data_IF_215118490959
#
_entry.id   IF_215118490959
#
_cell.length_a   1.000
_cell.length_b   1.000
_cell.length_c   1.000
_cell.angle_alpha   90.00
_cell.angle_beta   90.00
_cell.angle_gamma   90.00
#
_symmetry.space_group_name_H-M   'P 1'
#
loop_
_entity.id
_entity.type
_entity.pdbx_description
1 polymer ?
#
# COMPACT_ATOMS: atom_id res chain seq x y z
N UNK A 1 5.77 57.71 1.10
CA UNK A 1 4.96 56.35 1.27
C UNK A 1 3.36 56.08 1.20
N UNK A 2 2.52 57.00 1.53
CA UNK A 2 1.15 57.27 1.63
C UNK A 2 0.71 57.39 0.57
N UNK A 3 0.77 57.71 -0.51
CA UNK A 3 0.20 58.29 -1.64
C UNK A 3 0.15 56.64 -2.91
N UNK A 4 1.26 55.57 -2.36
CA UNK A 4 1.07 54.41 -2.95
C UNK A 4 0.42 53.57 -2.43
N UNK A 5 0.23 53.37 -0.97
CA UNK A 5 -0.92 52.62 -0.05
C UNK A 5 -2.32 53.17 -0.53
N UNK A 6 -2.51 54.75 -1.10
CA UNK A 6 -4.10 55.27 -1.45
C UNK A 6 -4.65 54.32 -2.47
N UNK A 7 -3.04 54.25 -3.90
CA UNK A 7 -3.73 53.93 -4.98
C UNK A 7 -3.68 52.75 -4.82
N UNK A 8 -3.27 51.83 -3.81
CA UNK A 8 -3.44 50.29 -3.83
C UNK A 8 -4.85 49.91 -2.85
N UNK A 9 -5.23 50.32 -2.25
CA UNK A 9 -6.67 50.42 -1.27
C UNK A 9 -7.95 50.65 -2.41
N UNK A 10 -7.46 51.48 -3.75
CA UNK A 10 -8.44 52.14 -4.73
C UNK A 10 -8.34 50.96 -5.38
N UNK A 11 -7.08 50.38 -5.87
CA UNK A 11 -6.85 49.21 -6.86
C UNK A 11 -7.69 48.10 -6.26
N UNK A 12 -7.25 47.78 -5.18
CA UNK A 12 -7.93 46.76 -4.26
C UNK A 12 -9.83 46.91 -3.65
N UNK A 13 -10.14 48.21 -4.03
CA UNK A 13 -11.74 48.39 -3.98
C UNK A 13 -12.21 48.21 -5.02
N UNK A 14 -11.28 48.66 -6.60
CA UNK A 14 -12.03 48.58 -7.67
C UNK A 14 -12.08 46.79 -8.19
N UNK A 15 -11.07 46.26 -7.72
CA UNK A 15 -10.89 44.48 -7.71
C UNK A 15 -11.76 43.73 -6.81
N UNK A 16 -12.52 44.27 -5.70
CA UNK A 16 -13.38 43.74 -4.71
C UNK A 16 -14.95 43.75 -4.97
N UNK A 17 -15.60 45.28 -6.03
CA UNK A 17 -16.21 45.61 -6.13
C UNK A 17 -16.63 44.75 -7.53
N UNK A 18 -15.42 44.57 -8.60
CA UNK A 18 -15.87 43.87 -9.84
C UNK A 18 -16.27 42.47 -9.09
N UNK A 19 -15.59 41.93 -8.30
CA UNK A 19 -15.76 40.82 -7.75
C UNK A 19 -17.20 40.41 -7.26
N UNK A 20 -17.44 41.33 -6.58
CA UNK A 20 -19.12 41.70 -5.65
C UNK A 20 -20.19 41.67 -6.81
N UNK A 21 -19.77 42.16 -8.28
CA UNK A 21 -20.56 42.37 -9.40
C UNK A 21 -20.49 41.35 -9.93
N UNK A 22 -20.21 40.24 -9.62
CA UNK A 22 -20.33 38.97 -10.27
C UNK A 22 -20.91 37.69 -9.45
N UNK A 23 -21.34 37.91 -8.82
CA UNK A 23 -22.09 36.52 -7.46
C UNK A 23 -21.86 35.05 -7.97
N UNK A 24 -22.38 35.16 -9.22
CA UNK A 24 -22.31 33.27 -9.71
C UNK A 24 -20.95 33.29 -10.07
N UNK A 25 -20.11 33.72 -10.47
CA UNK A 25 -18.80 33.37 -10.53
C UNK A 25 -17.76 33.59 -9.48
N UNK A 26 -18.40 34.09 -8.25
CA UNK A 26 -17.51 34.11 -6.69
C UNK A 26 -18.47 32.62 -5.59
N UNK A 27 -19.58 32.39 -6.12
CA UNK A 27 -20.26 31.63 -5.42
C UNK A 27 -19.51 30.18 -6.00
N UNK A 28 -19.53 30.05 -6.96
CA UNK A 28 -18.64 28.80 -8.13
C UNK A 28 -17.19 28.94 -7.46
N UNK A 29 -16.20 29.89 -7.14
CA UNK A 29 -15.19 29.46 -6.26
C UNK A 29 -14.81 29.41 -5.36
N UNK A 30 -16.33 29.60 -4.65
CA UNK A 30 -16.12 29.13 -2.70
C UNK A 30 -17.08 27.65 -2.84
N UNK A 31 -18.01 27.31 -3.66
CA UNK A 31 -18.20 26.32 -3.41
C UNK A 31 -17.98 25.11 -4.44
N UNK A 32 -17.16 24.80 -5.20
CA UNK A 32 -16.36 24.13 -5.56
C UNK A 32 -15.55 23.31 -4.69
N UNK A 33 -14.91 23.66 -4.27
CA UNK A 33 -13.79 23.38 -3.26
C UNK A 33 -14.46 22.21 -2.01
N UNK A 34 -15.40 22.91 -1.15
CA UNK A 34 -16.41 22.96 -0.81
C UNK A 34 -17.00 21.70 -0.88
N UNK A 35 -17.89 21.38 -2.19
CA UNK A 35 -18.49 20.19 -2.99
C UNK A 35 -17.70 19.15 -2.80
N UNK A 36 -16.40 19.37 -3.32
CA UNK A 36 -15.21 18.14 -3.27
C UNK A 36 -15.13 17.23 -2.09
N UNK A 37 -14.61 18.80 -0.88
CA UNK A 37 -14.87 18.00 0.48
C UNK A 37 -15.74 17.72 1.20
N UNK A 38 -17.08 18.20 0.50
CA UNK A 38 -18.59 17.11 1.04
C UNK A 38 -18.01 16.01 0.13
N UNK A 39 -18.05 15.89 -0.52
CA UNK A 39 -17.90 13.90 -1.69
C UNK A 39 -16.82 13.63 -0.98
N UNK A 40 -15.91 13.83 -0.67
CA UNK A 40 -14.39 13.19 0.61
C UNK A 40 -15.32 12.77 1.73
N UNK A 41 -15.96 13.72 2.65
CA UNK A 41 -16.75 13.59 3.76
C UNK A 41 -17.77 12.37 3.52
N UNK A 42 -18.24 12.44 2.74
CA UNK A 42 -19.62 11.14 2.25
C UNK A 42 -18.68 10.01 1.92
N UNK A 43 -17.55 9.81 1.03
CA UNK A 43 -16.28 9.10 0.52
C UNK A 43 -16.61 7.83 2.02
N UNK A 44 -16.21 9.28 3.12
CA UNK A 44 -15.29 8.54 4.48
C UNK A 44 -16.61 7.62 5.03
N UNK A 45 -17.90 8.16 4.80
CA UNK A 45 -19.16 7.37 5.38
C UNK A 45 -19.63 6.16 5.57
N UNK A 46 -19.10 5.95 4.07
CA UNK A 46 -19.83 4.40 3.14
C UNK A 46 -18.90 3.11 4.85
N UNK A 47 -17.78 3.46 5.06
CA UNK A 47 -17.16 2.33 5.57
C UNK A 47 -16.22 2.88 6.54
N UNK A 48 -16.89 1.89 7.90
CA UNK A 48 -16.06 2.18 9.25
C UNK A 48 -15.13 1.11 9.42
N UNK A 49 -13.46 1.59 10.17
CA UNK A 49 -12.17 1.12 10.07
C UNK A 49 -13.17 -0.38 11.31
N UNK A 50 -12.46 -1.29 11.40
CA UNK A 50 -12.36 -2.42 12.60
C UNK A 50 -11.53 -2.41 13.28
N UNK A 51 -11.73 -2.30 14.21
CA UNK A 51 -10.57 -2.31 15.40
C UNK A 51 -10.26 -4.15 15.87
N UNK A 52 -9.32 -4.45 15.63
CA UNK A 52 -8.71 -5.87 16.04
C UNK A 52 -8.13 -5.43 17.33
N UNK A 53 -8.67 -6.62 18.53
CA UNK A 53 -7.96 -6.50 19.61
C UNK A 53 -6.29 -7.18 19.69
N UNK A 54 -5.57 -6.74 20.40
CA UNK A 54 -4.04 -7.79 20.25
C UNK A 54 -4.38 -9.63 20.46
N UNK A 55 -3.84 -9.93 19.53
CA UNK A 55 -3.89 -11.26 19.53
C UNK A 55 -2.58 -12.07 20.07
N UNK A 56 -3.20 -12.83 20.69
CA UNK A 56 -2.15 -13.39 21.15
C UNK A 56 -2.83 -15.22 20.96
N UNK A 57 -1.66 -15.95 20.26
CA UNK A 57 -1.79 -17.26 19.60
C UNK A 57 -1.92 -18.08 20.62
N UNK A 58 -2.63 -19.24 20.90
CA UNK A 58 -2.26 -20.71 21.50
C UNK A 58 -1.05 -21.09 20.67
N UNK A 59 -0.06 -21.87 21.70
CA UNK A 59 0.97 -23.01 21.38
C UNK A 59 -0.09 -24.21 20.71
N UNK A 60 0.31 -24.88 19.19
CA UNK A 60 0.09 -25.25 18.83
C UNK A 60 0.89 -26.99 18.47
N UNK A 61 0.62 -28.16 18.71
CA UNK A 61 1.56 -29.61 18.54
C UNK A 61 1.43 -29.24 16.81
N UNK A 62 2.50 -29.25 15.67
CA UNK A 62 2.70 -29.92 14.91
C UNK A 62 2.07 -31.05 14.33
N UNK A 63 1.83 -31.47 13.46
CA UNK A 63 1.10 -33.07 13.57
C UNK A 63 1.72 -34.11 14.31
N UNK A 64 0.85 -34.80 15.22
CA UNK A 64 2.04 -35.90 15.70
C UNK A 64 2.04 -37.04 14.60
N UNK A 65 2.96 -38.04 15.57
CA UNK A 65 3.30 -39.11 14.50
C UNK A 65 2.13 -40.10 14.20
N UNK A 66 0.36 -39.74 15.30
CA UNK A 66 -0.45 -41.00 15.46
C UNK A 66 -1.90 -40.02 14.74
N UNK A 67 -1.59 -38.55 14.47
CA UNK A 67 -2.54 -37.77 13.71
C UNK A 67 -2.30 -37.73 12.50
N UNK A 68 -0.99 -37.63 11.73
CA UNK A 68 -0.09 -37.70 10.78
C UNK A 68 -0.74 -39.02 9.88
N UNK A 69 -0.73 -40.14 10.78
CA UNK A 69 -1.33 -41.52 10.23
C UNK A 69 -2.59 -41.44 9.82
N UNK A 70 -3.93 -40.86 10.72
CA UNK A 70 -4.79 -40.98 10.90
C UNK A 70 -5.19 -40.21 9.71
N UNK A 71 -4.75 -39.05 9.62
CA UNK A 71 -5.13 -37.77 8.44
C UNK A 71 -4.48 -38.19 7.31
N UNK A 72 -3.70 -39.11 7.26
CA UNK A 72 -3.33 -39.57 5.72
C UNK A 72 -3.87 -40.75 5.43
N UNK A 73 -4.30 -41.44 6.32
CA UNK A 73 -5.33 -42.66 6.21
C UNK A 73 -5.32 -43.27 4.86
N UNK A 74 -3.88 -44.75 4.63
CA UNK A 74 -3.38 -44.19 3.25
C UNK A 74 -4.05 -43.95 2.21
N UNK A 75 -3.51 -42.74 1.83
CA UNK A 75 -4.14 -41.76 0.75
C UNK A 75 -3.23 -42.26 -0.67
N UNK A 76 -3.04 -42.34 -1.53
CA UNK A 76 -2.30 -42.88 -2.52
C UNK A 76 -0.85 -41.99 -3.13
N UNK A 77 -0.46 -41.03 -1.64
CA UNK A 77 0.40 -40.31 -1.85
C UNK A 77 1.89 -40.84 -1.41
N UNK A 78 2.65 -40.71 -2.52
CA UNK A 78 4.32 -41.30 -2.63
C UNK A 78 4.90 -40.61 -2.07
N UNK A 79 5.59 -40.86 -1.35
CA UNK A 79 7.08 -40.31 -0.44
C UNK A 79 8.40 -40.66 -1.27
N UNK A 80 9.42 -39.60 -2.17
CA UNK A 80 10.20 -39.94 -2.78
C UNK A 80 11.47 -39.40 -1.93
N UNK A 81 12.43 -40.21 -1.93
CA UNK A 81 14.42 -39.76 -1.14
C UNK A 81 15.14 -39.90 -2.41
N UNK A 82 16.33 -39.35 -2.31
CA UNK A 82 17.42 -39.57 -2.45
C UNK A 82 18.38 -39.31 -2.11
N UNK A 83 19.57 -40.30 -2.04
CA UNK A 83 20.35 -40.91 -2.88
C UNK A 83 19.89 -42.51 -2.23
N UNK A 84 19.71 -43.60 -2.66
CA UNK A 84 19.60 -44.69 -2.88
C UNK A 84 20.57 -45.64 -3.93
N UNK A 85 21.49 -46.68 -3.26
CA UNK A 85 21.44 -47.27 -2.46
C UNK A 85 22.04 -46.53 -1.00
N UNK A 86 21.34 -46.71 -0.18
CA UNK A 86 22.48 -46.30 1.32
C UNK A 86 21.96 -47.09 2.58
N UNK A 87 22.23 -48.20 3.13
CA UNK A 87 21.76 -48.72 4.56
C UNK A 87 20.77 -48.30 5.40
N UNK A 88 21.45 -46.76 5.94
CA UNK A 88 21.00 -46.55 6.97
C UNK A 88 19.25 -45.75 6.41
N UNK A 89 19.74 -45.20 5.34
CA UNK A 89 18.95 -43.78 4.93
C UNK A 89 17.68 -45.03 4.38
N UNK A 90 17.89 -46.19 3.46
CA UNK A 90 16.79 -46.74 3.42
C UNK A 90 16.04 -47.57 4.64
N UNK A 91 17.06 -47.99 5.38
CA UNK A 91 16.02 -48.06 6.64
C UNK A 91 15.29 -47.16 7.63
N UNK A 92 15.86 -46.25 7.31
CA UNK A 92 15.36 -45.31 7.98
C UNK A 92 13.86 -44.65 7.12
N UNK A 93 13.93 -44.62 6.17
CA UNK A 93 12.54 -44.20 4.90
C UNK A 93 12.00 -45.06 5.07
N UNK A 94 12.86 -46.47 4.93
CA UNK A 94 11.47 -47.70 4.56
C UNK A 94 10.43 -47.59 6.11
N UNK A 95 11.09 -47.25 7.21
CA UNK A 95 9.98 -46.85 8.30
C UNK A 95 8.89 -45.64 8.10
N UNK A 96 8.73 -45.12 6.70
CA UNK A 96 7.89 -44.15 6.69
C UNK A 96 6.86 -44.45 5.72
N UNK A 97 6.96 -45.92 5.28
CA UNK A 97 5.89 -47.13 4.80
C UNK A 97 4.54 -46.84 5.83
N UNK A 98 5.14 -46.49 6.94
CA UNK A 98 4.13 -46.56 7.97
C UNK A 98 3.08 -45.63 8.05
N UNK A 99 3.28 -44.55 7.26
CA UNK A 99 2.27 -43.67 6.66
C UNK A 99 2.07 -43.06 5.49
N UNK A 100 2.59 -43.76 4.32
CA UNK A 100 2.81 -43.25 2.94
C UNK A 100 2.48 -45.02 2.27
N UNK A 101 1.52 -44.60 1.77
CA UNK A 101 1.79 -46.20 0.07
C UNK A 101 3.19 -46.74 -0.29
N UNK A 102 3.70 -46.11 -0.49
CA UNK A 102 4.53 -46.36 -1.13
C UNK A 102 6.10 -45.47 -0.89
N UNK A 103 7.09 -45.81 -0.38
CA UNK A 103 8.54 -44.83 -0.30
C UNK A 103 9.12 -45.38 -0.97
N UNK A 104 9.74 -44.48 -2.61
CA UNK A 104 10.71 -45.01 -3.24
C UNK A 104 12.24 -43.88 -3.41
N UNK A 105 13.08 -44.56 -3.40
CA UNK A 105 14.49 -44.20 -3.61
C UNK A 105 15.27 -44.01 -4.54
N UNK A 106 15.07 -42.97 -5.23
CA UNK A 106 16.23 -42.49 -6.62
C UNK A 106 17.69 -42.42 -6.62
N UNK A 107 18.91 -42.52 -7.38
CA UNK A 107 19.57 -42.74 -7.19
C UNK A 107 20.61 -41.22 -7.32
N UNK A 108 20.19 -40.11 -7.88
CA UNK A 108 20.62 -38.96 -7.33
C UNK A 108 19.59 -38.17 -7.38
N UNK A 109 19.75 -36.96 -7.03
CA UNK A 109 18.86 -35.42 -6.71
C UNK A 109 18.28 -35.27 -8.44
N UNK A 110 19.27 -35.46 -9.27
CA UNK A 110 18.28 -34.93 -10.57
C UNK A 110 17.25 -36.19 -10.58
N UNK A 111 17.26 -37.62 -10.87
CA UNK A 111 16.44 -38.73 -10.91
C UNK A 111 15.27 -38.37 -10.88
N UNK A 112 15.04 -37.50 -8.96
CA UNK A 112 14.40 -37.49 -7.88
C UNK A 112 13.20 -36.23 -8.80
N UNK A 113 14.09 -35.40 -9.16
CA UNK A 113 13.76 -33.99 -9.69
C UNK A 113 12.57 -34.14 -10.87
N UNK A 114 13.45 -35.32 -12.05
CA UNK A 114 13.01 -35.92 -13.02
C UNK A 114 11.40 -36.00 -12.85
N UNK A 115 11.45 -37.57 -11.53
CA UNK A 115 10.23 -37.55 -11.04
C UNK A 115 9.28 -36.63 -11.19
N UNK A 116 9.65 -35.47 -10.23
CA UNK A 116 8.66 -34.40 -9.73
C UNK A 116 7.92 -33.95 -11.08
N UNK A 117 8.87 -33.74 -12.23
CA UNK A 117 7.89 -33.64 -13.47
C UNK A 117 7.37 -34.61 -14.24
N UNK A 118 7.91 -35.78 -13.99
CA UNK A 118 6.80 -37.02 -14.65
C UNK A 118 5.50 -37.04 -14.24
N UNK A 119 4.24 -37.96 -14.71
CA UNK A 119 3.40 -38.08 -14.58
C UNK A 119 2.51 -38.37 -12.87
N UNK A 120 3.59 -39.02 -12.20
CA UNK A 120 3.53 -39.65 -10.69
C UNK A 120 3.74 -38.26 -9.66
N UNK A 121 4.03 -36.90 -10.20
CA UNK A 121 4.38 -35.85 -9.65
C UNK A 121 3.06 -35.52 -8.89
N UNK A 122 1.72 -35.46 -9.42
CA UNK A 122 0.91 -35.27 -8.60
C UNK A 122 0.07 -36.33 -7.43
N UNK A 123 0.37 -37.37 -7.35
CA UNK A 123 0.89 -38.48 -6.34
C UNK A 123 1.40 -38.20 -5.26
N UNK A 124 3.05 -37.44 -5.49
CA UNK A 124 4.14 -37.17 -4.61
C UNK A 124 3.49 -36.38 -3.73
N UNK A 125 3.94 -37.11 -2.27
CA UNK A 125 3.44 -36.18 -0.90
C UNK A 125 4.65 -35.27 -0.47
N UNK A 126 5.63 -35.50 -1.24
CA UNK A 126 7.19 -34.58 -0.79
C UNK A 126 8.45 -35.31 -0.80
N UNK A 127 9.52 -35.23 -1.25
CA UNK A 127 10.92 -35.42 -1.79
C UNK A 127 11.59 -35.42 -0.81
N UNK A 128 12.53 -36.29 -0.29
CA UNK A 128 13.65 -35.74 0.84
C UNK A 128 15.07 -36.18 0.01
N UNK A 129 15.64 -34.80 -0.39
CA UNK A 129 16.92 -35.07 -1.06
C UNK A 129 17.80 -34.84 0.62
N UNK A 130 18.94 -36.29 0.29
CA UNK A 130 20.48 -36.03 1.22
C UNK A 130 21.18 -35.25 0.25
N UNK A 131 22.45 -35.40 0.41
CA UNK A 131 23.35 -34.75 -0.29
C UNK A 131 23.75 -36.13 -0.96
N UNK A 132 24.36 -36.18 -2.43
CA UNK A 132 24.40 -37.39 -3.37
C UNK A 132 25.74 -38.15 -3.30
N UNK A 133 26.49 -37.20 -2.62
CA UNK A 133 28.10 -38.07 -1.77
C UNK A 133 27.59 -38.94 -1.12
N UNK A 134 26.48 -39.42 -0.13
CA UNK A 134 25.95 -39.68 0.59
C UNK A 134 25.40 -41.64 -0.26
N UNK A 135 25.40 -41.76 -1.32
CA UNK A 135 25.64 -43.09 -2.28
C UNK A 135 26.25 -43.98 -1.67
N UNK A 136 26.17 -44.87 -1.55
CA UNK A 136 27.09 -46.17 -0.97
C UNK A 136 27.58 -46.00 0.32
N UNK A 137 27.61 -45.25 0.81
CA UNK A 137 28.29 -44.87 2.30
C UNK A 137 27.33 -45.60 3.37
N UNK A 138 27.79 -46.52 4.33
CA UNK A 138 27.27 -47.23 5.38
C UNK A 138 27.75 -46.26 6.97
N UNK A 139 28.17 -45.15 6.78
CA UNK A 139 27.99 -43.77 7.61
C UNK A 139 27.66 -42.98 7.51
N UNK A 140 26.51 -41.86 8.55
CA UNK A 140 25.81 -40.91 8.02
C UNK A 140 27.26 -39.92 8.39
N UNK A 141 27.47 -38.57 7.94
CA UNK A 141 27.94 -37.45 8.30
C UNK A 141 27.45 -36.98 9.57
N UNK A 142 28.73 -36.33 10.42
CA UNK A 142 28.07 -35.57 11.72
C UNK A 142 27.08 -34.33 11.50
N UNK A 143 27.69 -33.32 10.04
CA UNK A 143 26.79 -32.53 9.26
C UNK A 143 26.04 -32.92 8.26
N UNK A 144 25.10 -33.09 8.29
CA UNK A 144 23.81 -33.93 7.25
C UNK A 144 23.37 -32.68 6.74
N UNK A 145 22.94 -32.56 5.74
CA UNK A 145 22.10 -31.37 5.02
C UNK A 145 20.42 -32.09 4.23
N UNK A 146 19.22 -32.04 4.85
CA UNK A 146 18.19 -32.55 4.35
C UNK A 146 17.25 -31.37 3.67
N UNK A 147 17.10 -31.45 1.79
CA UNK A 147 16.18 -31.02 1.38
C UNK A 147 15.11 -31.89 1.26
N UNK A 148 13.64 -30.82 1.59
CA UNK A 148 12.45 -31.23 1.48
C UNK A 148 12.08 -30.36 0.54
N UNK A 149 11.60 -30.70 -0.76
CA UNK A 149 11.22 -31.18 -1.88
C UNK A 149 9.96 -31.28 -2.20
N UNK A 150 8.90 -29.94 -2.16
CA UNK A 150 7.59 -30.06 -1.96
C UNK A 150 7.32 -29.77 -4.08
N UNK A 151 6.25 -30.56 -4.27
CA UNK A 151 4.99 -29.94 -5.27
C UNK A 151 5.25 -28.33 -5.97
N UNK A 152 5.00 -28.00 -6.80
CA UNK A 152 4.92 -26.53 -7.51
C UNK A 152 3.39 -26.44 -7.05
N UNK A 153 2.55 -26.87 -6.82
CA UNK A 153 1.37 -26.79 -6.97
C UNK A 153 0.76 -27.02 -5.05
N UNK A 154 0.03 -26.38 -4.37
CA UNK A 154 -0.63 -26.34 -3.29
C UNK A 154 -1.58 -26.97 -2.69
N UNK A 155 -1.69 -28.11 -1.96
CA UNK A 155 -2.98 -28.59 -1.96
C UNK A 155 -3.86 -28.07 -1.53
N UNK A 156 -3.46 -27.18 -0.18
CA UNK A 156 -4.33 -26.58 0.33
C UNK A 156 -4.17 -24.79 -0.45
N UNK A 157 -5.51 -24.63 -1.29
CA UNK A 157 -6.06 -23.53 -1.76
C UNK A 157 -5.98 -22.42 -1.53
N UNK A 158 -5.54 -22.20 0.18
CA UNK A 158 -6.03 -21.07 1.01
C UNK A 158 -4.72 -20.41 1.25
N UNK A 159 -3.69 -20.85 0.50
CA UNK A 159 -2.03 -20.30 1.96
C UNK A 159 -1.15 -20.03 0.82
N UNK A 160 -0.98 -19.12 0.50
CA UNK A 160 0.36 -18.39 -0.38
C UNK A 160 1.26 -18.61 0.63
N UNK A 161 2.25 -19.72 -0.02
CA UNK A 161 3.51 -19.90 0.86
C UNK A 161 5.03 -18.69 1.28
N UNK A 162 4.61 -17.79 0.27
CA UNK A 162 5.80 -16.23 0.34
C UNK A 162 4.79 -15.39 1.27
N UNK A 163 4.95 -14.26 1.92
CA UNK A 163 4.12 -14.03 2.60
C UNK A 163 3.68 -12.19 1.89
N UNK A 164 2.63 -12.65 1.13
CA UNK A 164 1.81 -10.97 1.99
C UNK A 164 0.99 -11.22 3.02
N UNK A 165 1.22 -10.24 3.66
CA UNK A 165 0.49 -10.01 4.97
C UNK A 165 -0.78 -10.23 4.66
N UNK A 166 -1.47 -11.57 4.24
CA UNK A 166 -2.78 -12.12 4.07
C UNK A 166 -3.23 -11.57 5.04
N UNK A 167 -4.57 -10.81 5.31
CA UNK A 167 -6.06 -10.61 6.58
C UNK A 167 -5.33 -11.58 7.70
N UNK A 168 -5.08 -10.85 8.51
CA UNK A 168 -4.71 -11.02 9.88
C UNK A 168 -5.75 -11.61 10.68
N UNK A 169 -7.23 -11.60 10.31
CA UNK A 169 -8.10 -12.18 10.78
C UNK A 169 -8.76 -13.60 11.00
N UNK A 170 -8.06 -14.28 10.31
CA UNK A 170 -8.52 -15.85 10.99
C UNK A 170 -7.75 -16.20 11.76
N UNK A 171 -8.31 -17.19 12.87
CA UNK A 171 -7.43 -18.16 13.69
C UNK A 171 -7.50 -18.92 12.90
N UNK A 172 -8.06 -20.19 12.14
CA UNK A 172 -8.19 -21.05 11.08
C UNK A 172 -7.10 -21.17 9.67
N UNK A 173 -6.70 -19.80 9.47
CA UNK A 173 -5.79 -19.90 8.31
C UNK A 173 -4.37 -20.62 8.72
N UNK A 174 -4.89 -22.38 8.98
CA UNK A 174 -3.20 -22.81 8.75
C UNK A 174 -1.85 -22.20 7.53
N UNK A 175 -1.20 -22.21 8.62
CA UNK A 175 0.34 -21.65 7.93
C UNK A 175 0.52 -22.76 6.62
N UNK A 176 0.50 -22.15 5.70
CA UNK A 176 1.24 -23.39 4.27
C UNK A 176 1.72 -24.15 4.57
N UNK A 177 2.74 -24.10 5.74
CA UNK A 177 3.67 -25.38 6.36
C UNK A 177 2.76 -26.50 6.96
N UNK A 178 2.04 -25.97 7.75
CA UNK A 178 1.24 -27.07 8.61
C UNK A 178 0.19 -27.54 7.97
N UNK A 179 -0.62 -26.89 7.20
CA UNK A 179 -1.86 -27.30 6.03
C UNK A 179 -1.08 -28.52 5.31
N UNK A 180 0.21 -28.24 4.97
CA UNK A 180 0.96 -28.77 3.54
C UNK A 180 1.67 -30.21 4.57
N UNK A 181 1.45 -30.10 5.74
CA UNK A 181 2.10 -31.33 6.08
C UNK A 181 3.39 -30.91 6.24
N UNK A 182 4.16 -29.93 5.75
CA UNK A 182 5.21 -29.77 5.98
C UNK A 182 6.30 -29.80 7.31
N UNK A 183 5.64 -28.92 8.17
CA UNK A 183 5.96 -28.97 9.67
C UNK A 183 6.25 -30.85 10.24
N UNK A 184 4.82 -31.62 10.17
CA UNK A 184 5.01 -33.12 10.27
C UNK A 184 6.16 -34.07 9.82
N UNK A 185 5.91 -33.73 8.54
CA UNK A 185 7.25 -34.12 7.58
C UNK A 185 8.41 -33.98 8.13
N UNK A 186 9.13 -32.61 8.58
CA UNK A 186 10.18 -32.04 9.10
C UNK A 186 10.69 -32.97 10.17
N UNK A 187 9.47 -32.80 11.27
CA UNK A 187 9.62 -33.17 12.22
C UNK A 187 9.98 -34.96 12.68
N UNK A 188 9.00 -35.52 11.79
CA UNK A 188 9.11 -37.03 11.72
C UNK A 188 10.49 -37.53 10.90
N UNK A 189 11.33 -36.60 10.28
CA UNK A 189 12.30 -37.44 9.36
C UNK A 189 13.64 -36.76 10.61
N UNK A 190 13.71 -35.23 11.18
CA UNK A 190 14.66 -35.38 12.24
C UNK A 190 14.62 -36.32 13.05
N UNK A 191 13.36 -36.44 13.60
CA UNK A 191 13.24 -37.73 14.72
C UNK A 191 14.03 -38.75 14.31
N UNK A 192 13.43 -39.76 13.03
CA UNK A 192 14.24 -40.69 12.79
C UNK A 192 15.82 -40.80 12.36
N UNK A 193 16.40 -39.29 11.58
CA UNK A 193 17.83 -39.58 11.50
C UNK A 193 18.54 -39.43 13.15
N UNK A 194 17.95 -38.11 14.16
CA UNK A 194 18.12 -38.61 15.66
C UNK A 194 18.64 -40.12 15.71
N UNK A 195 16.81 -41.00 15.90
CA UNK A 195 17.06 -42.42 16.34
C UNK A 195 17.86 -42.94 15.74
N UNK A 196 18.29 -43.14 15.06
CA UNK A 196 19.02 -43.92 13.85
C UNK A 196 20.87 -43.16 14.44
N UNK A 197 21.06 -42.12 14.46
CA UNK A 197 22.82 -41.64 14.96
C UNK A 197 22.20 -42.40 16.47
N UNK A 198 21.61 -42.41 17.58
CA UNK A 198 21.32 -43.02 18.82
C UNK A 198 21.33 -44.24 18.56
N UNK A 199 21.09 -45.26 17.32
CA UNK A 199 21.39 -46.50 17.63
C UNK A 199 20.37 -47.34 18.57
N UNK A 200 18.81 -46.39 18.29
CA UNK A 200 17.67 -46.96 19.14
C UNK A 200 17.00 -48.22 18.31
N UNK A 201 16.95 -49.48 19.13
CA UNK A 201 15.88 -50.31 18.73
C UNK A 201 14.79 -50.44 17.75
N UNK A 202 14.12 -50.73 16.94
CA UNK A 202 12.93 -50.02 16.36
C UNK A 202 11.84 -50.14 16.86
N UNK A 203 11.53 -50.82 17.96
CA UNK A 203 10.63 -50.81 18.63
C UNK A 203 10.71 -49.63 19.75
N UNK A 204 11.79 -49.20 20.27
CA UNK A 204 11.74 -48.15 20.88
C UNK A 204 12.32 -46.64 19.79
N UNK A 205 11.89 -46.92 18.50
CA UNK A 205 12.53 -45.43 17.69
C UNK A 205 10.68 -45.72 17.61
N UNK A 206 9.47 -46.29 17.43
CA UNK A 206 8.13 -46.04 17.26
C UNK A 206 7.93 -45.38 18.65
N UNK A 207 8.28 -46.09 20.13
CA UNK A 207 8.35 -45.24 21.03
C UNK A 207 8.71 -43.87 21.37
N UNK A 208 9.93 -43.45 20.71
CA UNK A 208 10.61 -42.33 20.83
C UNK A 208 9.17 -40.97 19.74
N UNK A 209 8.87 -41.80 18.71
CA UNK A 209 8.59 -40.95 17.80
C UNK A 209 7.35 -40.68 18.21
N UNK A 210 6.44 -41.26 19.07
CA UNK A 210 5.26 -41.41 19.74
C UNK A 210 5.05 -40.80 21.21
N UNK A 211 5.97 -40.71 22.13
CA UNK A 211 6.18 -39.78 23.29
C UNK A 211 7.74 -39.28 23.54
N UNK A 212 8.32 -38.56 22.22
CA UNK A 212 9.46 -38.17 22.56
C UNK A 212 9.30 -36.89 23.23
N UNK A 213 10.32 -35.50 23.09
CA UNK A 213 10.17 -34.07 23.29
C UNK A 213 8.91 -33.65 22.72
N UNK A 214 7.89 -33.03 23.77
CA UNK A 214 7.02 -32.58 22.98
C UNK A 214 6.91 -31.21 22.14
N UNK A 215 7.40 -31.06 21.05
CA UNK A 215 7.75 -29.87 20.47
C UNK A 215 6.28 -29.02 20.23
N UNK A 216 6.64 -27.60 20.85
CA UNK A 216 5.00 -26.67 20.46
C UNK A 216 5.41 -25.54 19.53
N UNK A 217 4.66 -25.51 19.14
CA UNK A 217 4.92 -23.96 17.64
C UNK A 217 4.20 -22.89 18.16
N UNK A 218 4.34 -21.93 18.71
CA UNK A 218 3.74 -20.80 18.53
C UNK A 218 3.94 -19.66 17.64
N UNK A 219 2.99 -19.33 17.53
CA UNK A 219 3.24 -17.99 16.41
C UNK A 219 3.18 -16.43 17.51
N UNK A 220 4.75 -15.74 16.73
CA UNK A 220 4.29 -14.69 17.90
C UNK A 220 3.18 -13.47 18.13
N UNK A 221 2.84 -13.08 19.38
CA UNK A 221 1.74 -11.99 19.95
C UNK A 221 1.52 -10.93 18.57
N UNK A 222 0.29 -10.49 18.31
CA UNK A 222 0.38 -9.51 17.25
C UNK A 222 -0.08 -8.21 17.89
N UNK A 223 0.13 -7.34 17.80
CA UNK A 223 -0.69 -6.04 18.84
C UNK A 223 -2.05 -6.01 18.23
N UNK A 224 -2.78 -5.17 18.97
CA UNK A 224 -4.04 -4.43 18.37
C UNK A 224 -3.47 -3.84 17.21
N UNK A 225 -4.89 -3.97 16.52
CA UNK A 225 -4.67 -3.25 14.67
C UNK A 225 -5.63 -2.66 14.36
N UNK A 226 -5.86 -1.43 13.76
CA UNK A 226 -7.06 -1.19 12.74
C UNK A 226 -6.96 -1.50 11.70
N UNK A 227 -7.77 -1.49 11.01
CA UNK A 227 -8.20 -1.97 9.88
C UNK A 227 -8.63 -1.37 9.03
N UNK A 228 -8.52 -0.40 8.41
CA UNK A 228 -9.54 0.69 7.54
C UNK A 228 -9.88 0.18 5.81
N UNK A 229 -10.70 -0.72 5.18
CA UNK A 229 -10.65 -1.25 3.96
C UNK A 229 -10.81 0.11 2.86
N UNK A 230 -11.18 1.56 3.55
CA UNK A 230 -11.46 2.27 2.51
C UNK A 230 -10.01 3.20 2.37
N UNK A 231 -9.25 3.53 3.51
CA UNK A 231 -8.02 3.95 3.38
C UNK A 231 -7.31 4.28 1.88
N UNK A 232 -6.85 2.34 1.69
CA UNK A 232 -6.38 2.74 -0.03
C UNK A 232 -6.98 3.55 -0.78
N UNK A 233 -8.53 3.35 -0.78
CA UNK A 233 -9.27 4.22 -2.38
C UNK A 233 -9.22 5.38 -1.77
N UNK A 234 -8.98 5.94 -0.65
CA UNK A 234 -8.88 7.61 -0.49
C UNK A 234 -7.71 7.95 -0.67
N UNK A 235 -6.42 6.88 -0.36
CA UNK A 235 -5.17 7.70 -0.78
C UNK A 235 -4.93 8.03 -2.31
N UNK A 236 -6.03 6.96 -3.10
CA UNK A 236 -6.40 6.76 -4.29
C UNK A 236 -6.91 8.82 -5.13
N UNK A 237 -8.62 8.77 -4.45
CA UNK A 237 -8.75 9.68 -4.67
C UNK A 237 -8.75 11.33 -4.45
N UNK A 238 -8.14 11.39 -2.90
CA UNK A 238 -8.52 12.61 -2.13
C UNK A 238 -7.57 13.64 -3.64
N UNK A 239 -6.18 13.21 -3.45
CA UNK A 239 -5.27 14.12 -5.07
C UNK A 239 -6.06 14.72 -5.96
N UNK A 240 -7.04 13.98 -6.87
CA UNK A 240 -7.72 14.16 -7.85
C UNK A 240 -9.20 15.16 -7.05
N UNK A 241 -9.53 14.92 -6.06
CA UNK A 241 -11.01 15.77 -6.07
C UNK A 241 -10.22 17.10 -5.32
N UNK A 242 -8.73 17.15 -4.78
CA UNK A 242 -8.93 18.45 -4.56
C UNK A 242 -8.29 19.43 -5.59
N UNK A 243 -7.52 18.57 -6.38
CA UNK A 243 -7.44 18.93 -7.97
C UNK A 243 -8.45 19.39 -8.83
N UNK A 244 -9.25 19.02 -8.65
CA UNK A 244 -11.13 19.24 -9.08
C UNK A 244 -11.51 20.82 -9.01
N UNK A 245 -11.17 20.80 -7.24
CA UNK A 245 -11.78 22.03 -6.39
C UNK A 245 -11.55 22.89 -7.09
N UNK A 246 -10.11 23.30 -7.66
CA UNK A 246 -9.73 24.42 -8.05
C UNK A 246 -9.27 24.48 -9.51
N UNK A 247 -10.13 23.63 -10.70
CA UNK A 247 -9.67 24.09 -11.45
C UNK A 247 -10.51 24.88 -11.85
N UNK A 248 -11.70 25.50 -11.52
CA UNK A 248 -12.40 26.58 -12.12
C UNK A 248 -11.77 28.02 -11.70
N UNK A 249 -11.11 28.08 -10.08
CA UNK A 249 -10.74 29.16 -10.08
C UNK A 249 -9.22 29.53 -11.11
N UNK A 250 -8.65 28.61 -11.20
CA UNK A 250 -7.46 28.26 -11.88
C UNK A 250 -7.94 29.18 -13.33
N UNK A 251 -8.62 28.47 -13.82
CA UNK A 251 -9.09 28.52 -15.69
C UNK A 251 -9.77 30.21 -15.35
N UNK A 252 -10.34 30.37 -14.59
CA UNK A 252 -11.00 32.03 -14.43
C UNK A 252 -10.20 33.37 -13.80
N UNK A 253 -9.42 33.02 -13.09
CA UNK A 253 -8.22 33.48 -12.39
C UNK A 253 -7.60 34.09 -13.86
N UNK A 254 -6.74 33.41 -14.72
CA UNK A 254 -6.11 33.43 -15.81
C UNK A 254 -7.14 33.87 -17.15
N UNK A 255 -8.37 33.77 -16.82
CA UNK A 255 -9.16 34.20 -17.94
C UNK A 255 -9.57 35.92 -17.64
N UNK A 256 -9.59 36.15 -16.16
CA UNK A 256 -9.99 37.53 -16.15
C UNK A 256 -8.51 38.25 -16.40
N UNK A 257 -7.84 38.17 -15.43
CA UNK A 257 -6.13 38.60 -15.81
C UNK A 257 -5.89 38.81 -17.28
N UNK A 258 -6.26 37.57 -18.49
CA UNK A 258 -5.87 37.91 -20.04
C UNK A 258 -7.45 38.51 -20.96
N UNK A 259 -8.55 38.81 -19.99
CA UNK A 259 -9.25 39.62 -20.26
C UNK A 259 -9.16 40.83 -20.15
N UNK A 260 -8.78 41.46 -19.12
CA UNK A 260 -8.04 42.83 -18.80
C UNK A 260 -6.99 43.05 -19.85
N UNK A 261 -6.20 42.31 -19.88
CA UNK A 261 -4.95 42.28 -20.98
C UNK A 261 -5.49 42.70 -22.45
N UNK A 262 -6.09 42.25 -22.93
CA UNK A 262 -6.72 42.21 -24.22
C UNK A 262 -7.75 42.95 -24.28
N UNK A 263 -8.07 44.08 -23.16
CA UNK A 263 -8.97 44.93 -23.29
C UNK A 263 -7.89 46.10 -22.79
N UNK A 264 -6.98 46.31 -23.22
CA UNK A 264 -5.91 47.17 -22.45
C UNK A 264 -6.20 48.14 -21.49
N UNK A 265 -6.94 47.46 -20.14
CA UNK A 265 -7.47 48.17 -18.88
C UNK A 265 -6.21 48.42 -18.14
N UNK A 266 -5.28 47.48 -18.43
CA UNK A 266 -3.96 47.64 -17.35
C UNK A 266 -3.14 48.39 -18.01
N UNK A 267 -2.89 48.80 -19.25
CA UNK A 267 -1.94 49.46 -20.18
C UNK A 267 -2.62 51.60 -20.03
N UNK A 268 -3.93 51.66 -20.02
CA UNK A 268 -4.91 52.41 -19.50
C UNK A 268 -4.10 52.83 -17.89
N UNK A 269 -4.34 51.94 -17.21
CA UNK A 269 -4.43 51.94 -15.62
C UNK A 269 -2.91 52.75 -15.62
N UNK A 270 -2.00 51.92 -16.39
CA UNK A 270 -0.41 52.50 -16.15
C UNK A 270 -0.40 54.13 -16.69
N UNK A 271 -1.07 54.49 -17.64
CA UNK A 271 -1.14 55.94 -17.96
C UNK A 271 -1.30 56.86 -17.02
N UNK A 272 -2.65 56.16 -16.09
CA UNK A 272 -3.31 56.70 -14.86
C UNK A 272 -2.45 57.28 -14.06
N UNK A 273 -1.03 56.29 -13.66
CA UNK A 273 0.47 57.18 -13.00
C UNK A 273 0.04 55.04 -11.60
N UNK A 274 -0.36 54.38 -12.16
CA UNK A 274 -0.18 53.18 -11.69
C UNK A 274 1.32 52.16 -11.57
N UNK A 275 1.82 51.80 -10.57
CA UNK A 275 3.36 51.18 -11.19
C UNK A 275 2.51 49.50 -11.61
N UNK A 276 3.51 48.85 -12.65
CA UNK A 276 2.83 47.54 -12.44
C UNK A 276 2.99 46.46 -11.45
N UNK A 277 4.04 46.52 -10.62
CA UNK A 277 4.08 45.58 -9.75
C UNK A 277 2.80 45.48 -8.44
N UNK A 278 1.99 47.18 -8.68
CA UNK A 278 0.92 46.91 -7.52
C UNK A 278 -0.27 46.30 -8.46
N UNK A 279 -0.29 46.28 -9.42
CA UNK A 279 -1.59 45.54 -10.49
C UNK A 279 -1.17 43.92 -9.96
N UNK A 280 0.08 43.07 -10.22
CA UNK A 280 0.33 42.10 -9.56
C UNK A 280 0.23 41.59 -8.12
N UNK A 281 0.55 42.45 -7.28
CA UNK A 281 0.42 42.46 -5.67
C UNK A 281 -1.53 42.52 -5.57
N UNK A 282 -1.59 43.16 -6.11
CA UNK A 282 -3.56 43.39 -5.73
C UNK A 282 -3.94 42.47 -6.19
N UNK A 283 -3.86 41.51 -7.35
CA UNK A 283 -4.43 40.37 -7.99
C UNK A 283 -3.99 39.19 -7.26
N UNK A 284 -2.92 39.07 -6.74
CA UNK A 284 -2.33 38.38 -5.67
C UNK A 284 -3.13 38.22 -4.15
N UNK A 285 -2.88 39.51 -3.56
CA UNK A 285 -3.79 39.63 -2.50
C UNK A 285 -5.26 39.00 -2.62
N UNK A 286 -5.86 40.09 -4.18
CA UNK A 286 -7.44 40.01 -4.15
C UNK A 286 -8.02 38.13 -3.89
N UNK A 287 -6.98 37.30 -4.92
CA UNK A 287 -7.38 36.16 -5.22
C UNK A 287 -6.79 35.43 -3.64
N UNK A 288 -5.64 35.45 -3.37
CA UNK A 288 -4.69 34.90 -1.79
C UNK A 288 -6.22 34.91 -1.32
N UNK A 289 -6.88 35.96 -0.60
CA UNK A 289 -8.27 36.39 0.38
C UNK A 289 -9.16 35.27 0.21
N UNK A 290 -9.41 35.21 -0.99
CA UNK A 290 -10.71 34.17 -1.51
C UNK A 290 -10.55 33.00 -1.46
N UNK A 291 -9.43 32.48 -1.89
CA UNK A 291 -9.24 31.15 -1.53
C UNK A 291 -8.60 30.66 -0.14
N UNK A 292 -8.50 31.48 0.90
CA UNK A 292 -8.17 31.42 2.04
C UNK A 292 -9.61 30.74 2.45
N UNK A 293 -10.87 31.45 2.14
CA UNK A 293 -11.63 31.48 2.71
C UNK A 293 -12.72 29.79 2.53
N UNK A 294 -12.00 29.47 1.03
CA UNK A 294 -12.13 27.67 0.59
C UNK A 294 -11.99 27.31 1.60
N UNK A 295 -10.48 27.46 1.60
CA UNK A 295 -9.52 26.48 2.17
C UNK A 295 -9.90 26.55 3.74
N UNK A 296 -10.43 27.57 4.67
CA UNK A 296 -10.81 27.62 5.73
C UNK A 296 -12.07 26.75 6.29
N UNK A 297 -13.18 26.62 5.18
CA UNK A 297 -14.25 25.96 5.29
C UNK A 297 -13.75 24.32 4.86
N UNK A 298 -12.81 24.24 3.70
CA UNK A 298 -12.49 22.68 3.34
C UNK A 298 -11.78 22.34 4.73
N UNK A 299 -10.76 22.52 5.76
CA UNK A 299 -10.37 22.33 6.63
C UNK A 299 -11.22 21.86 7.80
N UNK A 300 -12.05 22.59 7.98
CA UNK A 300 -13.53 22.59 9.10
C UNK A 300 -14.36 21.49 8.48
N UNK A 301 -14.56 20.73 7.08
CA UNK A 301 -15.11 20.10 6.90
C UNK A 301 -14.03 18.84 7.04
N UNK A 302 -12.85 18.48 7.41
CA UNK A 302 -12.04 17.60 6.74
C UNK A 302 -11.68 17.15 8.49
N UNK A 303 -11.72 17.98 9.21
CA UNK A 303 -11.54 17.58 10.83
C UNK A 303 -13.01 17.60 11.52
N UNK A 304 -14.15 18.22 11.40
CA UNK A 304 -15.09 17.93 12.08
C UNK A 304 -15.94 16.59 11.77
N UNK A 305 -16.10 15.57 12.92
CA UNK A 305 -17.12 14.30 12.75
C UNK A 305 -18.18 14.90 12.38
N UNK A 306 -18.85 14.82 11.21
CA UNK A 306 -19.90 15.32 10.80
C UNK A 306 -20.81 14.16 10.85
N UNK A 307 -20.41 12.79 11.51
CA UNK A 307 -21.27 11.45 12.36
C UNK A 307 -21.95 11.15 13.48
N UNK A 308 -23.04 11.55 14.04
CA UNK A 308 -23.39 10.91 15.49
C UNK A 308 -22.78 9.59 15.73
N UNK A 309 -22.14 9.33 16.37
CA UNK A 309 -21.58 8.15 16.87
C UNK A 309 -20.47 7.24 16.54
N UNK A 310 -19.46 8.18 15.60
CA UNK A 310 -18.07 7.33 14.61
C UNK A 310 -17.02 8.73 15.52
N UNK A 311 -16.53 8.42 16.32
CA UNK A 311 -15.11 9.30 16.79
C UNK A 311 -14.12 9.87 15.22
N UNK A 312 -14.86 9.01 14.27
CA UNK A 312 -13.68 9.16 12.67
C UNK A 312 -14.17 10.76 12.11
N UNK A 313 -12.64 11.40 11.89
CA UNK A 313 -13.22 12.54 10.39
C UNK A 313 -12.47 11.62 9.57
N UNK A 314 -12.77 12.71 8.52
CA UNK A 314 -11.66 12.50 6.94
C UNK A 314 -9.97 12.77 7.13
N UNK A 315 -9.69 13.32 8.38
CA UNK A 315 -8.57 13.29 8.85
C UNK A 315 -8.32 13.28 10.25
N UNK A 316 -8.53 12.28 11.11
CA UNK A 316 -8.89 12.25 12.30
C UNK A 316 -7.36 12.57 13.48
N UNK A 317 -6.33 11.77 12.94
CA UNK A 317 -5.01 12.24 13.82
C UNK A 317 -4.07 13.40 13.23
N UNK A 318 -4.32 13.54 11.84
CA UNK A 318 -3.54 14.90 11.18
C UNK A 318 -3.70 15.85 11.76
N UNK A 319 -2.86 16.83 12.27
CA UNK A 319 -3.02 17.90 12.60
C UNK A 319 -3.30 19.54 11.87
N UNK A 320 -4.21 20.02 12.09
CA UNK A 320 -4.87 21.39 11.18
C UNK A 320 -4.24 22.17 10.83
N UNK A 321 -3.19 22.18 11.81
CA UNK A 321 -2.56 23.55 11.53
C UNK A 321 -1.34 23.41 10.54
N UNK A 322 -0.52 22.13 10.03
CA UNK A 322 0.03 21.51 9.30
C UNK A 322 -0.76 21.71 7.52
N UNK A 323 -1.94 20.89 7.92
CA UNK A 323 -2.75 21.06 7.17
C UNK A 323 -3.14 22.26 6.48
N UNK A 324 -3.96 23.33 7.15
CA UNK A 324 -3.55 24.77 6.76
C UNK A 324 -2.03 25.19 6.04
N UNK A 325 -1.18 25.41 6.95
CA UNK A 325 -0.21 25.28 5.89
C UNK A 325 0.38 25.10 4.69
N UNK A 326 0.06 23.56 4.36
CA UNK A 326 0.30 22.98 3.07
C UNK A 326 -0.68 23.41 2.27
N UNK A 327 -1.98 23.72 2.43
CA UNK A 327 -2.84 24.29 1.86
C UNK A 327 -2.13 25.78 1.04
N UNK A 328 -2.13 26.16 2.16
CA UNK A 328 -1.59 28.04 2.01
C UNK A 328 -0.72 28.46 0.81
N UNK A 329 0.42 27.19 1.31
CA UNK A 329 1.97 26.91 0.04
C UNK A 329 0.86 26.46 -1.46
N UNK A 330 0.46 25.68 -1.64
CA UNK A 330 -0.55 25.09 -2.77
C UNK A 330 -1.14 25.98 -3.31
N UNK A 331 -1.89 27.19 -2.56
CA UNK A 331 -2.53 28.30 -2.74
C UNK A 331 -1.77 28.95 -3.91
N UNK A 332 -0.66 29.82 -3.01
CA UNK A 332 0.77 30.14 -3.40
C UNK A 332 1.34 30.20 -4.81
N UNK A 333 1.16 28.99 -4.65
CA UNK A 333 1.82 28.30 -6.11
C UNK A 333 0.62 28.12 -7.17
N UNK A 334 -0.51 27.60 -6.93
CA UNK A 334 -2.01 28.01 -7.59
C UNK A 334 -1.42 29.40 -8.43
N UNK A 335 -1.54 30.34 -7.64
CA UNK A 335 -1.64 31.72 -8.01
C UNK A 335 -0.38 32.18 -9.07
N UNK A 336 1.19 31.85 -8.38
CA UNK A 336 2.20 32.27 -9.39
C UNK A 336 1.98 31.54 -10.75
N UNK A 337 1.46 30.67 -10.45
CA UNK A 337 1.41 29.57 -12.30
C UNK A 337 0.72 30.23 -12.92
N UNK A 338 -0.54 30.76 -12.37
CA UNK A 338 -1.95 31.48 -13.32
C UNK A 338 -1.39 32.66 -13.21
N UNK A 339 -0.61 33.41 -13.12
CA UNK A 339 0.19 34.83 -13.21
C UNK A 339 0.76 34.30 -14.42
N UNK A 340 2.07 33.12 -14.09
CA UNK A 340 3.21 32.63 -15.40
C UNK A 340 2.48 32.54 -16.65
N UNK A 341 1.55 31.63 -16.92
CA UNK A 341 0.60 30.93 -18.05
C UNK A 341 -0.30 32.92 -18.60
N UNK A 342 -0.99 33.47 -17.38
CA UNK A 342 -1.43 34.91 -18.24
C UNK A 342 -0.44 35.78 -19.02
N UNK A 343 0.56 35.35 -18.92
CA UNK A 343 1.70 36.71 -19.38
C UNK A 343 1.94 35.82 -21.08
N UNK A 344 2.12 34.78 -21.04
CA UNK A 344 2.23 34.26 -22.61
C UNK A 344 1.28 34.72 -23.62
N UNK A 345 -0.15 34.63 -23.54
CA UNK A 345 -1.23 35.00 -24.35
C UNK A 345 -1.79 36.06 -24.21
N UNK A 346 -2.16 36.81 -25.29
CA UNK A 346 -3.00 37.76 -25.48
C UNK A 346 -4.46 38.02 -25.55
N UNK A 347 -4.91 36.71 -26.10
CA UNK A 347 -6.26 36.05 -26.20
C UNK A 347 -6.88 35.71 -24.96
N UNK A 348 -8.35 36.41 -24.67
CA UNK A 348 -8.70 35.43 -23.16
C UNK A 348 -9.12 34.26 -22.96
N UNK A 349 -10.06 33.58 -24.07
CA UNK A 349 -10.25 32.31 -24.53
C UNK A 349 -9.47 31.44 -24.70
N UNK A 350 -8.41 31.25 -25.35
CA UNK A 350 -7.35 30.64 -26.13
C UNK A 350 -6.33 30.45 -24.52
N UNK A 351 -6.24 31.96 -23.71
CA UNK A 351 -5.56 31.48 -22.30
C UNK A 351 -6.40 30.43 -21.57
N UNK A 352 -7.39 30.63 -21.20
CA UNK A 352 -8.22 30.18 -20.43
C UNK A 352 -8.20 28.42 -20.80
N UNK A 353 -8.62 28.42 -22.06
CA UNK A 353 -8.29 26.50 -22.53
C UNK A 353 -7.02 25.98 -22.35
N UNK A 354 -5.64 26.58 -22.33
CA UNK A 354 -4.14 25.98 -22.27
C UNK A 354 -4.40 26.15 -20.97
N UNK A 355 -4.56 27.00 -19.91
CA UNK A 355 -4.71 26.55 -18.90
C UNK A 355 -5.29 25.79 -17.55
N UNK A 356 -6.45 25.10 -18.79
CA UNK A 356 -7.31 23.90 -18.18
C UNK A 356 -6.52 22.88 -18.63
N UNK A 357 -5.86 22.72 -19.68
CA UNK A 357 -4.72 21.60 -20.18
C UNK A 357 -3.77 21.69 -19.22
N UNK A 358 -3.20 22.37 -19.23
CA UNK A 358 -1.52 22.65 -18.10
C UNK A 358 -2.40 22.01 -16.96
N UNK A 359 -3.16 22.75 -16.32
CA UNK A 359 -4.13 22.06 -14.98
C UNK A 359 -4.16 20.65 -15.12
N UNK A 360 -4.26 20.15 -15.98
CA UNK A 360 -4.37 18.73 -15.66
C UNK A 360 -3.37 18.04 -15.66
N UNK A 361 -2.39 18.48 -17.06
CA UNK A 361 -1.43 17.80 -16.82
C UNK A 361 -0.17 18.16 -15.78
N UNK A 362 -0.08 18.80 -15.60
CA UNK A 362 0.55 19.25 -13.95
C UNK A 362 -0.19 18.02 -13.04
N UNK A 363 -1.22 16.97 -12.95
CA UNK A 363 -1.47 15.95 -12.44
C UNK A 363 -0.70 15.02 -12.67
N UNK A 364 -0.61 14.63 -14.28
CA UNK A 364 -0.53 13.44 -14.93
C UNK A 364 0.74 12.27 -14.41
N UNK A 365 1.99 12.82 -13.71
CA UNK A 365 2.87 11.93 -13.15
C UNK A 365 2.25 11.38 -12.11
N UNK A 366 1.53 12.17 -11.20
CA UNK A 366 1.00 11.27 -9.82
C UNK A 366 0.33 10.24 -10.62
N UNK A 367 -0.55 10.34 -11.39
CA UNK A 367 -1.37 9.34 -11.82
C UNK A 367 -0.59 7.99 -12.29
N UNK A 368 0.75 7.69 -12.55
CA UNK A 368 1.69 6.86 -12.93
C UNK A 368 2.63 6.40 -11.92
N UNK A 369 2.72 6.79 -11.01
CA UNK A 369 3.84 6.79 -10.05
C UNK A 369 3.13 6.66 -8.75
N UNK A 370 2.09 6.71 -8.65
CA UNK A 370 1.42 6.50 -7.06
C UNK A 370 1.54 5.37 -6.28
N UNK A 371 1.29 4.11 -7.44
CA UNK A 371 1.60 3.04 -7.18
C UNK A 371 2.60 2.41 -6.70
N UNK A 372 3.93 3.05 -7.00
CA UNK A 372 5.45 3.03 -6.67
C UNK A 372 6.16 3.56 -5.84
N UNK A 373 5.26 4.18 -5.16
CA UNK A 373 5.55 5.87 -4.49
C UNK A 373 7.21 4.68 -3.71
N UNK A 374 6.89 4.18 -3.03
CA UNK A 374 7.68 3.57 -2.12
C UNK A 374 9.12 2.90 -2.62
N UNK A 375 9.03 2.74 -3.63
CA UNK A 375 9.89 2.43 -4.63
C UNK A 375 10.70 2.76 -5.29
N UNK A 376 10.36 3.96 -5.48
CA UNK A 376 10.81 5.44 -6.19
C UNK A 376 12.34 6.18 -5.52
N UNK A 377 12.73 6.26 -6.33
CA UNK A 377 13.77 7.39 -5.55
C UNK A 377 13.33 8.93 -5.58
N UNK A 378 13.84 9.58 -4.23
CA UNK A 378 13.88 10.53 -4.31
C UNK A 378 14.06 12.07 -5.09
N UNK A 379 14.35 11.81 -5.75
CA UNK A 379 14.91 12.81 -7.43
C UNK A 379 13.90 12.67 -8.18
N UNK A 380 12.90 11.36 -8.48
CA UNK A 380 12.00 10.94 -9.87
C UNK A 380 11.04 11.61 -8.42
N UNK A 381 10.87 11.82 -7.14
CA UNK A 381 9.85 12.41 -6.60
C UNK A 381 9.73 13.92 -6.78
N UNK A 382 10.99 14.15 -6.40
CA UNK A 382 11.68 15.91 -6.77
C UNK A 382 10.71 16.32 -8.13
N UNK A 383 11.83 15.45 -8.89
CA UNK A 383 11.00 15.88 -10.64
C UNK A 383 9.69 15.83 -11.01
N UNK A 384 8.86 14.83 -10.70
CA UNK A 384 7.44 14.64 -10.78
C UNK A 384 6.55 15.55 -10.04
N UNK A 385 7.33 16.06 -8.86
CA UNK A 385 6.64 17.39 -8.15
C UNK A 385 7.00 18.88 -8.56
N UNK A 386 7.79 19.19 -9.94
CA UNK A 386 7.73 20.28 -10.37
C UNK A 386 6.16 20.51 -11.09
N UNK A 387 5.30 19.64 -11.39
CA UNK A 387 3.58 19.87 -10.99
C UNK A 387 3.34 20.05 -9.87
N UNK A 388 2.93 21.16 -9.39
CA UNK A 388 2.31 21.82 -8.66
C UNK A 388 1.09 20.65 -8.09
N UNK A 389 0.66 20.47 -8.56
CA UNK A 389 -0.97 19.41 -8.84
C UNK A 389 -0.41 18.42 -8.07
N UNK A 390 0.54 18.09 -9.20
CA UNK A 390 1.45 16.29 -8.61
C UNK A 390 2.07 16.29 -7.18
N UNK A 391 2.59 17.51 -7.02
CA UNK A 391 2.95 18.11 -5.23
C UNK A 391 2.45 17.95 -4.69
N UNK A 392 0.87 18.53 -4.69
CA UNK A 392 -0.50 18.84 -3.76
C UNK A 392 -0.75 17.09 -3.39
N UNK A 393 -0.80 16.16 -4.53
CA UNK A 393 -1.65 14.58 -4.34
C UNK A 393 -0.25 13.91 -3.52
N UNK A 394 0.84 14.21 -3.67
CA UNK A 394 1.61 13.29 -3.11
C UNK A 394 1.56 13.69 -0.86
N UNK A 395 1.55 15.02 -1.00
CA UNK A 395 1.46 15.23 0.35
C UNK A 395 0.16 14.89 0.89
N UNK A 396 -0.78 15.04 -0.02
CA UNK A 396 -2.19 14.43 0.80
C UNK A 396 -1.72 12.78 1.32
N UNK A 397 -1.40 12.03 -0.20
CA UNK A 397 -0.87 10.52 -0.02
C UNK A 397 -0.20 10.37 1.34
N UNK A 398 0.66 11.29 1.78
CA UNK A 398 1.33 10.68 2.88
C UNK A 398 0.42 10.90 4.57
N UNK A 399 -0.35 12.03 4.05
CA UNK A 399 -1.12 12.67 5.30
C UNK A 399 -1.87 11.13 5.55
N UNK A 400 -2.37 11.05 4.61
CA UNK A 400 -3.22 10.00 4.73
C UNK A 400 -2.72 8.13 5.10
N UNK A 401 -1.41 8.12 4.75
CA UNK A 401 -0.67 6.68 4.72
C UNK A 401 0.01 6.84 6.44
N UNK A 402 0.00 8.30 6.87
CA UNK A 402 0.33 8.06 7.78
C UNK A 402 -0.60 8.06 8.95
N UNK A 403 -2.37 8.64 8.57
CA UNK A 403 -3.73 8.25 9.30
C UNK A 403 -3.37 6.73 9.49
N UNK A 404 -3.21 6.40 8.42
CA UNK A 404 -3.39 4.76 8.06
C UNK A 404 -1.97 3.89 9.12
N UNK A 405 -1.21 4.48 9.47
CA UNK A 405 0.06 3.98 10.33
C UNK A 405 -0.11 4.25 11.97
N UNK A 406 -1.12 4.74 12.18
CA UNK A 406 -1.01 5.42 13.57
C UNK A 406 -1.10 4.40 14.63
N UNK A 407 -0.05 3.86 14.86
CA UNK A 407 0.00 3.79 16.25
C UNK A 407 -0.17 4.65 17.27
#
# INVERSE_FOLDING_TARGET
MGKKLDKFRLLMWKNWTLQYRKPLQTAVEIIAPILFSVLLVILRSLVDPVHYSSRIYLPFKPLSFNQLSASLNKSNYLLVYSPSPNEILDRSMNFLRLFFEDVKGYKNSKELEAHFLGLEGNRTFAGVQFDDRLRGQSVLPSHLEVSLRFPSELRSVSAQIFGVPMKKTSQKFSVGYYAEGFLALQIVITQLLISQEMNISSGMMARFMSKGPAILMQRFPHAGWRDDPLLPAMIGFTGILIMLSFVYTCINTVKVITIEKERQLKEAMKIMGLPNWLHWTAWFIKTLLFLLISIIFMIILFKVSWYPHKNFSVFTYASPSVMFLFLLLYMCTTITFCFAISVFFSKANTAATVAGLLWFLSYTPFLFFQTQYDELKLSTKLVASLGFNTAMAYGFQMFLMFEGSAE
#
